data_IF_550021360182
#
_entry.id   IF_550021360182
#
_cell.length_a   1.000
_cell.length_b   1.000
_cell.length_c   1.000
_cell.angle_alpha   90.00
_cell.angle_beta   90.00
_cell.angle_gamma   90.00
#
_symmetry.space_group_name_H-M   'P 1'
#
loop_
_entity.id
_entity.type
_entity.pdbx_description
1 polymer ?
#
# COMPACT_ATOMS: atom_id res chain seq x y z
N UNK A 1 14.16 -2.48 53.80
CA UNK A 1 13.32 -2.15 53.73
C UNK A 1 12.62 -2.00 52.20
N UNK A 2 11.83 -2.51 51.45
CA UNK A 2 11.04 -2.59 50.15
C UNK A 2 11.99 -1.63 49.11
N UNK A 3 12.41 -2.22 47.49
CA UNK A 3 11.41 -3.40 46.66
C UNK A 3 11.07 -2.27 46.10
N UNK A 4 11.40 -2.38 44.51
CA UNK A 4 11.06 -2.06 43.19
C UNK A 4 11.26 -1.16 42.63
N UNK A 5 12.02 -0.72 41.22
CA UNK A 5 11.27 -1.89 39.90
C UNK A 5 10.68 -1.28 38.89
N UNK A 6 11.17 -0.77 37.77
CA UNK A 6 10.82 -0.55 36.76
C UNK A 6 11.40 0.09 35.94
N UNK A 7 12.60 -0.76 34.66
CA UNK A 7 12.26 -1.00 33.70
C UNK A 7 11.30 -0.05 32.89
N UNK A 8 12.00 0.87 32.24
CA UNK A 8 11.15 1.46 31.28
C UNK A 8 11.68 1.46 29.62
N UNK A 9 11.22 0.08 29.14
CA UNK A 9 11.45 -0.51 27.69
C UNK A 9 10.52 0.75 27.00
N UNK A 10 10.89 1.78 26.65
CA UNK A 10 10.63 2.19 25.54
C UNK A 10 9.94 2.05 24.10
N UNK A 11 9.16 1.14 24.24
CA UNK A 11 8.62 0.59 23.58
C UNK A 11 7.68 1.67 22.84
N UNK A 12 8.07 1.90 21.16
CA UNK A 12 7.53 3.03 20.38
C UNK A 12 6.08 2.28 19.78
N UNK A 13 5.00 2.39 20.48
CA UNK A 13 3.95 1.72 19.94
C UNK A 13 3.07 2.58 18.47
N UNK A 14 4.30 2.66 17.46
CA UNK A 14 3.48 3.29 16.57
C UNK A 14 3.53 2.30 15.34
N UNK A 15 2.02 1.73 15.87
CA UNK A 15 1.65 0.52 14.99
C UNK A 15 2.05 0.66 13.18
N UNK A 16 2.78 -0.29 12.62
CA UNK A 16 3.41 0.03 11.61
C UNK A 16 2.15 -0.68 10.63
N UNK A 17 2.05 -0.11 9.45
CA UNK A 17 1.13 -0.80 8.77
C UNK A 17 1.73 -2.03 8.35
N UNK A 18 2.55 -2.71 9.01
CA UNK A 18 2.06 -4.34 9.25
C UNK A 18 0.57 -4.42 8.97
N UNK A 19 -0.24 -4.45 7.98
CA UNK A 19 -0.94 -5.45 7.55
C UNK A 19 -0.26 -6.34 7.18
N UNK A 20 -0.13 -6.95 7.97
CA UNK A 20 0.90 -8.59 7.33
C UNK A 20 -0.34 -9.22 7.50
N UNK A 21 -1.43 -8.89 6.86
CA UNK A 21 -2.35 -10.16 5.97
C UNK A 21 -1.64 -11.16 5.75
N UNK A 22 -1.58 -12.34 6.58
CA UNK A 22 -1.51 -13.66 6.37
C UNK A 22 -2.60 -13.85 4.85
N UNK A 23 -2.22 -13.46 4.00
CA UNK A 23 -2.69 -14.40 2.70
C UNK A 23 -2.30 -15.65 2.65
N UNK A 24 -2.96 -16.35 2.59
CA UNK A 24 -2.81 -17.98 2.47
C UNK A 24 -3.10 -17.67 1.33
N UNK A 25 -2.17 -18.17 0.82
CA UNK A 25 -1.52 -18.92 -1.15
C UNK A 25 -2.31 -19.89 -0.95
N UNK A 26 -3.71 -19.78 -0.60
CA UNK A 26 -4.96 -20.55 -1.17
C UNK A 26 -5.40 -20.50 -2.55
N UNK A 27 -4.74 -21.56 -3.86
CA UNK A 27 -5.12 -21.76 -5.25
C UNK A 27 -5.96 -20.65 -5.64
N UNK A 28 -4.53 -19.37 -5.99
CA UNK A 28 -5.06 -18.22 -7.11
C UNK A 28 -4.57 -18.95 -8.35
N UNK A 29 -5.58 -19.34 -9.38
CA UNK A 29 -5.83 -20.02 -10.61
C UNK A 29 -4.61 -18.97 -11.26
N UNK A 30 -4.10 -18.95 -11.83
CA UNK A 30 -3.20 -18.50 -12.88
C UNK A 30 -3.69 -17.71 -14.46
N UNK A 31 -3.11 -16.62 -13.93
CA UNK A 31 -3.88 -15.96 -15.15
C UNK A 31 -3.98 -16.49 -16.28
N UNK A 32 -5.47 -16.35 -17.11
CA UNK A 32 -5.60 -16.83 -18.46
C UNK A 32 -4.38 -16.16 -19.68
N UNK A 33 -3.93 -17.23 -20.46
CA UNK A 33 -3.22 -16.57 -21.42
C UNK A 33 -4.22 -15.15 -22.62
N UNK A 34 -5.14 -14.93 -22.15
CA UNK A 34 -6.06 -14.03 -23.29
C UNK A 34 -6.59 -13.13 -21.99
N UNK A 35 -6.17 -12.90 -20.83
CA UNK A 35 -5.70 -12.00 -19.71
C UNK A 35 -5.04 -11.31 -19.36
N UNK A 36 -4.04 -12.40 -19.67
CA UNK A 36 -2.52 -11.99 -19.42
C UNK A 36 -1.89 -10.36 -20.18
N UNK A 37 -2.77 -10.64 -21.68
CA UNK A 37 -2.07 -9.49 -21.97
C UNK A 37 -2.89 -8.27 -21.56
N UNK A 38 -4.22 -7.98 -21.40
CA UNK A 38 -4.88 -7.30 -20.48
C UNK A 38 -4.60 -6.82 -19.03
N UNK A 39 -3.72 -7.80 -18.70
CA UNK A 39 -3.28 -7.38 -17.23
C UNK A 39 -2.15 -6.30 -17.54
N UNK A 40 -1.26 -7.04 -18.67
CA UNK A 40 0.13 -5.79 -18.78
C UNK A 40 -0.23 -4.14 -18.79
N UNK A 41 -1.38 -4.26 -19.38
CA UNK A 41 -2.07 -2.35 -19.91
C UNK A 41 -3.00 -1.91 -18.86
N UNK A 42 -3.31 -2.81 -17.46
CA UNK A 42 -4.19 -2.78 -16.45
C UNK A 42 -2.92 -2.32 -15.58
N UNK A 43 -1.84 -2.78 -15.53
CA UNK A 43 -0.59 -2.82 -14.68
C UNK A 43 -0.14 -1.54 -14.79
N UNK A 44 0.37 -0.92 -16.06
CA UNK A 44 0.70 0.48 -16.18
C UNK A 44 -0.20 1.05 -15.98
N UNK A 45 -1.81 1.37 -16.25
CA UNK A 45 -2.74 2.17 -15.64
C UNK A 45 -2.37 2.70 -13.83
N UNK A 46 -2.64 0.88 -13.64
CA UNK A 46 -2.64 1.16 -12.43
C UNK A 46 -0.80 1.75 -11.11
N UNK A 47 0.29 1.40 -12.13
CA UNK A 47 0.86 1.91 -11.89
C UNK A 47 1.20 3.39 -11.97
N UNK A 48 0.78 4.11 -13.16
CA UNK A 48 1.09 5.40 -13.71
C UNK A 48 -0.27 6.32 -11.95
N UNK A 49 -1.41 5.63 -11.86
CA UNK A 49 -2.16 6.45 -11.07
C UNK A 49 -1.53 6.29 -9.40
N UNK A 50 -1.11 4.62 -9.33
CA UNK A 50 0.01 5.17 -8.00
C UNK A 50 0.45 5.86 -7.58
N UNK A 51 1.82 5.85 -8.89
CA UNK A 51 2.86 7.56 -8.52
C UNK A 51 1.91 8.46 -8.47
N UNK A 52 1.27 9.42 -9.22
CA UNK A 52 0.24 10.16 -9.04
C UNK A 52 -0.12 10.59 -7.51
N UNK A 53 -0.90 8.99 -7.03
CA UNK A 53 -1.00 9.22 -5.40
C UNK A 53 -0.04 9.43 -4.69
N UNK A 54 1.30 8.96 -4.91
CA UNK A 54 2.68 8.94 -3.70
C UNK A 54 2.65 10.77 -3.94
N UNK A 55 2.62 11.12 -5.18
CA UNK A 55 3.14 12.54 -5.28
C UNK A 55 2.61 13.62 -4.69
N UNK A 56 0.70 13.51 -5.20
CA UNK A 56 -0.31 14.13 -3.77
C UNK A 56 -0.05 13.79 -2.67
N UNK A 57 0.36 12.98 -2.25
CA UNK A 57 0.69 12.54 -0.67
C UNK A 57 1.99 13.74 -0.33
N UNK A 58 2.83 12.99 -1.06
CA UNK A 58 4.12 13.77 -0.88
C UNK A 58 3.56 15.68 -1.14
N UNK A 59 3.07 15.82 -1.47
CA UNK A 59 2.80 17.79 -1.89
C UNK A 59 2.17 18.17 -0.35
N UNK A 60 0.99 16.92 -0.18
CA UNK A 60 0.28 17.31 0.83
C UNK A 60 0.90 17.49 2.51
N UNK A 61 2.20 16.75 2.32
CA UNK A 61 3.17 16.54 3.22
C UNK A 61 4.27 17.89 3.34
N UNK A 62 4.81 18.04 2.40
CA UNK A 62 5.59 18.80 2.03
C UNK A 62 4.68 20.64 2.18
N UNK A 63 3.38 20.49 1.88
CA UNK A 63 2.77 21.86 2.16
C UNK A 63 2.10 22.23 3.30
N UNK A 64 2.71 20.89 4.09
CA UNK A 64 1.98 21.23 5.77
C UNK A 64 2.26 22.16 6.69
N UNK A 65 2.06 23.31 6.75
CA UNK A 65 2.52 24.34 7.25
C UNK A 65 2.70 24.35 8.83
N UNK A 66 1.86 23.89 9.69
CA UNK A 66 1.35 23.43 10.67
C UNK A 66 2.78 22.25 11.45
N UNK A 67 3.50 22.13 10.81
CA UNK A 67 4.75 20.86 11.13
C UNK A 67 6.04 21.49 10.89
N UNK A 68 6.94 21.19 11.36
CA UNK A 68 8.64 21.76 11.59
C UNK A 68 8.75 20.86 10.31
N UNK A 69 9.84 22.42 9.19
CA UNK A 69 10.34 21.08 8.61
C UNK A 69 10.97 19.62 8.50
N UNK A 70 11.35 19.64 10.03
CA UNK A 70 12.24 18.23 10.40
C UNK A 70 11.18 16.79 10.33
N UNK A 71 9.64 17.59 10.59
CA UNK A 71 8.56 16.88 10.85
C UNK A 71 8.33 16.10 9.41
N UNK A 72 8.32 16.79 8.44
CA UNK A 72 8.03 16.81 7.01
C UNK A 72 8.74 16.27 6.38
N UNK A 73 10.47 16.45 6.70
CA UNK A 73 11.48 15.79 6.20
C UNK A 73 10.97 13.66 6.85
N UNK A 74 11.03 14.05 7.99
CA UNK A 74 10.71 12.40 8.16
C UNK A 74 9.46 12.07 8.18
N UNK A 75 8.25 12.80 7.71
CA UNK A 75 7.56 11.63 7.28
C UNK A 75 7.38 11.65 5.66
N UNK A 76 7.66 12.52 4.80
CA UNK A 76 8.53 12.29 3.88
C UNK A 76 9.24 10.66 3.21
N UNK A 77 10.50 11.10 4.14
CA UNK A 77 11.32 9.93 4.31
C UNK A 77 10.10 8.59 3.78
N UNK A 78 9.69 8.29 5.25
CA UNK A 78 8.60 7.10 5.55
C UNK A 78 7.61 7.39 4.01
N UNK A 79 7.04 7.99 4.03
CA UNK A 79 6.53 7.89 2.68
C UNK A 79 6.81 7.23 1.19
N UNK A 80 7.96 7.86 1.06
CA UNK A 80 8.74 7.09 0.05
C UNK A 80 9.47 5.94 -0.02
N UNK A 81 9.36 5.46 1.18
CA UNK A 81 10.48 4.25 1.27
C UNK A 81 9.12 3.42 1.22
N UNK A 82 8.14 3.52 2.73
CA UNK A 82 6.61 2.49 1.84
C UNK A 82 6.35 2.50 1.06
N UNK A 83 6.14 3.53 0.09
CA UNK A 83 5.56 3.57 -1.67
C UNK A 83 6.39 2.67 -1.90
N UNK A 84 8.03 2.50 -2.14
CA UNK A 84 8.92 2.09 -2.89
C UNK A 84 8.82 1.18 -2.88
N UNK A 85 8.54 -0.17 -1.19
CA UNK A 85 8.39 -1.39 -1.59
C UNK A 85 7.15 -1.97 -1.77
N UNK A 86 6.06 -1.29 -2.00
CA UNK A 86 4.93 -1.30 -2.84
C UNK A 86 5.01 -1.41 -3.92
N UNK A 87 5.54 -0.72 -4.47
CA UNK A 87 5.98 -1.04 -6.02
C UNK A 87 6.81 -2.21 -6.11
N UNK A 88 7.91 -2.37 -5.40
CA UNK A 88 8.33 -4.06 -5.70
C UNK A 88 7.53 -5.47 -5.67
N UNK A 89 6.59 -5.16 -4.78
CA UNK A 89 5.53 -5.52 -4.30
C UNK A 89 4.42 -6.13 -5.24
N UNK A 90 3.74 -5.22 -5.08
CA UNK A 90 2.59 -4.87 -6.27
C UNK A 90 2.96 -4.84 -7.81
N UNK A 91 4.02 -4.21 -8.43
CA UNK A 91 4.07 -3.92 -10.10
C UNK A 91 5.61 -4.45 -10.25
N UNK A 92 6.66 -5.43 -9.41
CA UNK A 92 7.39 -5.71 -10.08
C UNK A 92 7.41 -7.30 -9.67
N UNK A 93 5.82 -8.07 -10.00
CA UNK A 93 5.49 -9.44 -10.77
C UNK A 93 4.95 -9.30 -12.17
N UNK A 94 6.60 -10.28 -12.38
CA UNK A 94 7.00 -10.24 -14.31
C UNK A 94 6.40 -11.46 -14.29
N UNK A 95 5.76 -12.63 -13.35
CA UNK A 95 5.13 -13.47 -14.02
C UNK A 95 3.66 -14.06 -13.77
N UNK A 96 3.21 -14.75 -15.15
CA UNK A 96 2.01 -15.13 -15.03
C UNK A 96 1.52 -15.59 -13.50
N UNK A 97 2.29 -16.14 -13.02
CA UNK A 97 1.93 -17.12 -11.75
C UNK A 97 2.01 -15.97 -10.18
N UNK A 98 2.72 -14.85 -10.53
CA UNK A 98 2.43 -13.75 -9.25
C UNK A 98 1.61 -12.36 -9.99
N UNK A 99 1.18 -12.86 -10.90
CA UNK A 99 0.20 -11.49 -11.47
C UNK A 99 -1.21 -11.55 -10.99
N UNK A 100 -2.25 -12.63 -10.04
CA UNK A 100 -3.14 -12.87 -9.99
C UNK A 100 -3.02 -11.80 -8.56
N UNK A 101 -1.80 -12.53 -7.80
CA UNK A 101 -1.55 -11.55 -6.39
C UNK A 101 -1.17 -9.62 -6.81
N UNK A 102 -0.82 -9.83 -7.77
CA UNK A 102 -0.55 -8.29 -8.06
C UNK A 102 -1.61 -7.42 -8.18
N UNK A 103 -2.67 -8.29 -9.30
CA UNK A 103 -4.04 -7.60 -9.38
C UNK A 103 -4.78 -7.36 -8.06
N UNK A 104 -5.19 -8.27 -7.19
CA UNK A 104 -5.72 -8.35 -6.23
C UNK A 104 -5.23 -7.20 -4.98
N UNK A 105 -3.28 -6.91 -5.32
CA UNK A 105 -3.13 -5.31 -4.72
C UNK A 105 -3.82 -4.14 -5.08
N UNK A 106 -3.67 -4.49 -6.76
CA UNK A 106 -4.00 -3.16 -7.08
C UNK A 106 -5.54 -2.84 -6.85
N UNK A 107 -6.71 -3.96 -7.33
CA UNK A 107 -7.94 -3.70 -6.45
C UNK A 107 -7.78 -3.43 -5.26
N UNK A 108 -7.26 -3.77 -4.61
CA UNK A 108 -7.79 -3.49 -3.12
C UNK A 108 -7.08 -1.99 -2.60
N UNK A 109 -5.91 -1.48 -3.21
CA UNK A 109 -5.57 0.07 -3.63
C UNK A 109 -6.54 0.66 -4.42
N UNK A 110 -7.59 0.52 -4.83
CA UNK A 110 -8.12 1.26 -5.38
C UNK A 110 -8.08 1.38 -6.45
N UNK A 111 -6.78 0.74 -7.36
CA UNK A 111 -6.02 1.63 -8.15
C UNK A 111 -6.31 1.20 -10.33
N UNK A 112 -7.78 0.45 -9.89
CA UNK A 112 -8.31 -0.13 -11.13
C UNK A 112 -9.98 0.33 -10.53
N UNK A 113 -10.74 0.63 -11.77
CA UNK A 113 -12.17 0.82 -11.61
C UNK A 113 -13.11 -0.44 -11.96
N UNK A 114 -14.46 -0.61 -11.35
CA UNK A 114 -14.86 -2.20 -11.99
C UNK A 114 -14.67 -2.23 -13.38
N UNK A 115 -15.24 -0.97 -13.90
CA UNK A 115 -15.00 -0.90 -15.72
C UNK A 115 -13.54 -1.21 -16.62
N UNK A 116 -12.91 -1.28 -15.71
CA UNK A 116 -11.57 -1.43 -16.27
C UNK A 116 -11.17 -2.83 -15.89
N UNK A 117 -11.93 -3.29 -14.67
CA UNK A 117 -11.75 -4.75 -14.38
C UNK A 117 -12.57 -5.57 -15.26
N UNK A 118 -14.01 -4.88 -15.78
CA UNK A 118 -15.11 -6.17 -16.00
C UNK A 118 -13.98 -6.55 -17.68
N UNK A 119 -13.12 -5.93 -18.31
CA UNK A 119 -12.56 -6.47 -19.25
C UNK A 119 -12.07 -7.85 -19.33
N UNK A 120 -11.75 -8.02 -17.99
CA UNK A 120 -10.90 -9.33 -18.27
C UNK A 120 -12.24 -10.79 -17.86
N UNK A 121 -11.75 -11.93 -17.86
CA UNK A 121 -12.89 -13.23 -17.76
C UNK A 121 -13.63 -12.91 -16.79
N UNK A 122 -14.76 -13.54 -16.88
CA UNK A 122 -15.41 -13.65 -15.41
C UNK A 122 -14.73 -14.53 -14.34
N UNK A 123 -13.94 -15.86 -14.72
CA UNK A 123 -13.41 -16.29 -13.56
C UNK A 123 -12.39 -15.73 -12.87
N UNK A 124 -11.14 -14.45 -13.51
CA UNK A 124 -10.89 -13.68 -12.81
C UNK A 124 -10.99 -12.79 -11.89
N UNK A 125 -12.93 -11.90 -12.80
CA UNK A 125 -13.41 -11.18 -11.63
C UNK A 125 -14.54 -11.62 -10.53
N UNK A 126 -14.23 -13.16 -10.77
CA UNK A 126 -14.37 -13.55 -9.16
C UNK A 126 -13.95 -14.03 -8.49
N UNK A 127 -12.87 -14.26 -8.84
CA UNK A 127 -11.27 -14.32 -8.11
C UNK A 127 -10.96 -13.15 -7.02
N UNK A 128 -12.26 -11.75 -7.91
CA UNK A 128 -11.42 -10.16 -7.14
C UNK A 128 -12.98 -10.05 -6.65
N UNK A 129 -13.67 -10.60 -6.44
CA UNK A 129 -14.73 -10.48 -5.88
C UNK A 129 -15.19 -10.33 -4.27
N UNK A 130 -14.02 -10.72 -3.45
CA UNK A 130 -13.59 -10.66 -2.51
C UNK A 130 -12.65 -9.66 -1.63
N UNK A 131 -12.08 -9.33 -3.05
CA UNK A 131 -11.50 -7.94 -2.48
C UNK A 131 -11.73 -6.92 -2.17
N UNK A 132 -11.52 -6.49 -0.91
CA UNK A 132 -12.30 -5.45 0.17
C UNK A 132 -11.35 -3.77 -0.71
N UNK A 133 -11.26 -2.98 -1.08
CA UNK A 133 -10.91 -2.20 -1.50
C UNK A 133 -10.53 -0.87 -0.18
N UNK A 134 -9.04 -0.50 -0.27
CA UNK A 134 -8.83 -0.08 0.87
C UNK A 134 -7.82 0.98 0.41
N UNK A 135 -8.15 2.29 -0.19
CA UNK A 135 -7.04 3.28 -0.70
C UNK A 135 -6.05 3.53 -0.14
N UNK A 136 -4.64 4.65 -0.25
CA UNK A 136 -3.89 4.72 0.45
C UNK A 136 -4.64 5.68 1.04
N UNK A 137 -3.67 5.65 2.84
CA UNK A 137 -4.42 7.18 3.66
C UNK A 137 -3.10 7.23 4.36
N UNK A 138 -2.89 8.82 4.15
CA UNK A 138 -1.66 9.53 5.01
C UNK A 138 -1.96 9.15 6.95
N UNK A 139 -0.99 8.52 7.19
CA UNK A 139 -1.29 9.03 9.03
C UNK A 139 0.13 9.75 9.23
N UNK A 140 -0.92 10.40 9.78
CA UNK A 140 -0.02 11.81 10.32
C UNK A 140 0.90 11.40 12.01
N UNK A 141 1.74 12.03 12.04
CA UNK A 141 2.50 11.73 13.28
C UNK A 141 2.17 12.64 13.50
N UNK A 142 1.13 12.73 15.03
CA UNK A 142 0.94 13.42 16.44
C UNK A 142 2.06 14.28 16.48
N UNK A 143 2.76 15.72 16.56
CA UNK A 143 4.11 15.89 16.77
C UNK A 143 4.05 16.18 18.28
N UNK A 144 4.82 15.01 19.08
CA UNK A 144 5.08 15.53 20.59
C UNK A 144 5.26 16.95 20.43
N UNK A 145 4.30 17.98 21.35
CA UNK A 145 4.32 19.45 22.07
C UNK A 145 6.02 18.87 22.90
N UNK A 146 6.93 19.47 22.56
CA UNK A 146 7.62 19.33 23.72
C UNK A 146 7.57 20.03 24.16
N UNK A 147 6.99 20.73 25.67
CA UNK A 147 6.41 21.22 26.28
C UNK A 147 8.05 21.94 26.73
N UNK A 148 8.19 23.14 26.16
CA UNK A 148 9.42 24.54 26.59
C UNK A 148 10.31 24.41 28.31
#
# INVERSE_FOLDING_TARGET
>A
MHQAGLESAGLFPGICLRTVQNFTQENLISILESDWKKFKELRKIALDRFCQGVLADANTITGHDALSSQARYVMLHRLMRDRHNDIGRIFDAYSRYKAPMALRLMVRHDLLTDAELSILSEATQQDLADVVRQPYELEWIEEIERED
#
